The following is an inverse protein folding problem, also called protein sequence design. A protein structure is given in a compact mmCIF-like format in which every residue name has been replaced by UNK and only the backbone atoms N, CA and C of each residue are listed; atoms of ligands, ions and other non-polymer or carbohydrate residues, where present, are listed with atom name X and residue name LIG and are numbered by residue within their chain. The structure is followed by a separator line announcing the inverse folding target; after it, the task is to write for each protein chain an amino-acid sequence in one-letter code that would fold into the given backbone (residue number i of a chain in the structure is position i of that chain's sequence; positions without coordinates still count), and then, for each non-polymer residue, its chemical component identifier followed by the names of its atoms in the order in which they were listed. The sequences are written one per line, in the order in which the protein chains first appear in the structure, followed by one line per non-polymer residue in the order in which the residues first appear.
data_IF_122447683526
#
_entry.id   IF_122447683526
#
_cell.length_a   1.000
_cell.length_b   1.000
_cell.length_c   1.000
_cell.angle_alpha   90.00
_cell.angle_beta   90.00
_cell.angle_gamma   90.00
#
_symmetry.space_group_name_H-M   'P 1'
#
loop_
_entity.id
_entity.type
_entity.pdbx_description
1 polymer ?
#
# COMPACT_ATOMS: atom_id res chain seq x y z
N UNK A 1 12.29 27.80 -9.47
CA UNK A 1 12.77 28.63 -8.37
C UNK A 1 13.08 27.05 -7.53
N UNK A 2 14.65 26.94 -7.21
CA UNK A 2 14.97 25.95 -6.44
C UNK A 2 14.91 25.91 -4.76
N UNK A 3 14.28 25.03 -4.08
CA UNK A 3 14.14 25.66 -2.46
C UNK A 3 15.65 24.81 -2.64
N UNK A 4 16.24 25.08 -1.04
CA UNK A 4 17.35 24.86 -0.52
C UNK A 4 17.21 23.59 -0.38
N UNK A 5 17.95 22.64 -0.23
CA UNK A 5 18.31 21.04 -0.16
C UNK A 5 17.73 20.75 1.52
N UNK A 6 18.15 21.54 2.70
CA UNK A 6 18.44 21.19 4.03
C UNK A 6 17.08 22.27 4.92
N UNK A 7 16.20 23.02 4.05
CA UNK A 7 15.43 23.87 3.88
C UNK A 7 13.66 23.18 4.48
N UNK A 8 12.96 23.61 5.05
CA UNK A 8 11.63 23.05 5.33
C UNK A 8 11.13 22.83 4.20
N UNK A 9 10.06 21.66 3.63
CA UNK A 9 9.58 21.89 2.18
C UNK A 9 8.24 22.54 2.73
N UNK A 10 8.27 23.30 1.50
CA UNK A 10 7.09 24.47 1.21
C UNK A 10 5.60 23.91 1.43
N UNK A 11 5.33 22.05 1.39
CA UNK A 11 4.22 21.75 1.51
C UNK A 11 3.85 21.40 2.87
N UNK A 12 4.23 21.65 3.56
CA UNK A 12 3.68 21.69 5.19
C UNK A 12 4.37 20.95 5.91
N UNK A 13 4.66 19.50 4.91
CA UNK A 13 5.22 17.98 5.62
C UNK A 13 5.82 18.13 6.86
N UNK A 14 6.92 19.61 7.20
CA UNK A 14 7.82 19.55 8.63
C UNK A 14 9.11 18.66 8.01
N UNK A 15 9.10 17.85 6.73
CA UNK A 15 10.14 17.44 6.33
C UNK A 15 11.73 18.46 5.31
N UNK A 16 12.67 18.03 5.52
CA UNK A 16 13.71 18.70 5.12
C UNK A 16 13.34 18.26 3.11
N UNK A 17 13.32 19.76 2.31
CA UNK A 17 12.88 19.61 1.23
C UNK A 17 14.17 18.47 0.32
N UNK A 18 14.93 17.81 0.35
CA UNK A 18 15.72 17.22 -0.61
C UNK A 18 15.37 15.89 0.04
N UNK A 19 14.56 15.44 1.43
CA UNK A 19 13.62 13.89 2.11
C UNK A 19 12.26 14.05 1.65
N UNK A 20 11.83 15.34 0.58
CA UNK A 20 10.18 15.14 0.64
C UNK A 20 10.00 15.55 -1.32
N UNK A 21 10.11 16.67 -1.78
CA UNK A 21 9.46 17.07 -3.11
C UNK A 21 11.07 16.92 -3.90
N UNK A 22 12.42 16.90 -3.18
CA UNK A 22 13.74 16.98 -4.35
C UNK A 22 13.40 16.40 -5.72
N UNK A 23 13.43 14.93 -4.96
CA UNK A 23 13.16 13.42 -6.04
C UNK A 23 12.57 13.85 -7.14
N UNK A 24 11.05 14.05 -6.54
CA UNK A 24 9.49 14.45 -7.53
C UNK A 24 10.60 15.46 -8.29
N UNK A 25 10.99 17.00 -7.97
CA UNK A 25 11.02 18.06 -8.41
C UNK A 25 12.68 17.76 -9.78
N UNK A 26 13.41 16.97 -9.10
CA UNK A 26 14.46 16.71 -9.72
C UNK A 26 14.42 15.43 -11.20
N UNK A 27 13.33 14.04 -10.80
CA UNK A 27 12.64 13.28 -11.48
C UNK A 27 12.43 13.63 -13.12
N UNK A 28 13.36 13.17 -14.11
CA UNK A 28 12.97 13.47 -15.22
C UNK A 28 11.41 13.08 -15.77
N UNK A 29 10.96 13.62 -16.79
CA UNK A 29 9.58 13.27 -16.67
C UNK A 29 8.96 12.10 -16.74
N UNK A 30 10.09 10.77 -17.47
CA UNK A 30 9.85 9.41 -17.12
C UNK A 30 9.99 9.05 -16.17
N UNK A 31 9.96 9.80 -14.61
CA UNK A 31 10.21 9.14 -13.62
C UNK A 31 9.64 9.54 -12.76
N UNK A 32 8.81 10.47 -12.95
CA UNK A 32 7.95 11.35 -11.89
C UNK A 32 7.02 10.44 -11.23
N UNK A 33 6.17 9.44 -11.93
CA UNK A 33 5.82 8.37 -11.45
C UNK A 33 6.46 7.16 -10.40
N UNK A 34 7.14 6.87 -10.77
CA UNK A 34 7.81 5.95 -9.84
C UNK A 34 8.33 6.96 -8.22
N UNK A 35 9.29 8.09 -8.86
CA UNK A 35 9.48 9.00 -7.39
C UNK A 35 8.44 9.39 -6.58
N UNK A 36 7.35 9.71 -7.38
CA UNK A 36 5.71 10.22 -6.28
C UNK A 36 5.40 8.61 -5.82
N UNK A 37 5.31 7.77 -6.08
CA UNK A 37 4.94 6.52 -5.40
C UNK A 37 5.86 6.43 -4.12
N UNK A 38 7.28 6.09 -5.06
CA UNK A 38 8.11 5.78 -3.56
C UNK A 38 8.17 7.22 -2.43
N UNK A 39 7.97 8.18 -3.19
CA UNK A 39 8.40 9.26 -1.52
C UNK A 39 7.06 9.17 -1.07
N UNK A 40 5.54 8.82 -1.45
CA UNK A 40 4.70 8.47 -0.70
C UNK A 40 5.03 7.47 0.04
N UNK A 41 5.18 6.18 -0.40
CA UNK A 41 5.67 5.11 0.45
C UNK A 41 6.60 5.10 1.54
N UNK A 42 7.79 5.68 1.25
CA UNK A 42 8.67 6.14 2.70
C UNK A 42 7.95 7.13 3.63
N UNK A 43 7.37 7.97 3.28
CA UNK A 43 6.87 8.90 4.33
C UNK A 43 5.08 8.38 4.91
N UNK A 44 4.50 7.71 4.09
CA UNK A 44 3.48 6.37 4.98
C UNK A 44 4.29 5.65 5.41
N UNK A 45 4.89 4.90 5.48
CA UNK A 45 5.65 4.10 6.37
C UNK A 45 6.24 4.45 7.58
N UNK A 46 6.75 5.75 7.83
CA UNK A 46 7.26 6.32 8.94
C UNK A 46 5.99 7.11 9.48
N UNK A 47 4.98 7.24 9.31
CA UNK A 47 3.79 8.17 9.96
C UNK A 47 2.81 6.40 10.46
N UNK A 48 2.75 5.19 9.05
CA UNK A 48 1.94 4.30 10.24
C UNK A 48 2.63 3.58 11.01
N UNK A 49 4.37 3.80 10.73
CA UNK A 49 4.76 2.78 11.84
C UNK A 49 4.53 3.98 13.58
N UNK A 50 4.39 5.17 13.56
CA UNK A 50 4.20 5.36 14.32
C UNK A 50 2.73 5.23 15.02
N UNK A 51 1.90 5.89 13.57
CA UNK A 51 0.73 5.14 14.30
C UNK A 51 0.56 3.81 14.98
N UNK A 52 1.14 2.72 14.49
CA UNK A 52 1.28 1.22 15.28
C UNK A 52 1.52 1.55 16.54
N UNK A 53 3.05 1.99 16.42
CA UNK A 53 3.61 1.74 18.35
C UNK A 53 2.84 3.01 19.38
N UNK A 54 1.90 3.54 18.27
CA UNK A 54 0.89 4.51 19.38
C UNK A 54 -0.58 3.52 19.97
N UNK A 55 -0.82 2.54 19.52
CA UNK A 55 -1.65 1.60 19.13
C UNK A 55 -2.74 2.21 18.46
N UNK A 56 -2.59 3.02 17.90
CA UNK A 56 -4.04 3.46 16.60
C UNK A 56 -4.16 2.50 15.78
N UNK A 57 -3.47 1.55 15.29
CA UNK A 57 -4.03 0.39 14.63
C UNK A 57 -4.49 -0.84 15.24
N UNK A 58 -4.38 -1.12 16.75
CA UNK A 58 -4.93 -1.86 17.72
C UNK A 58 -6.19 -1.44 17.58
N UNK A 59 -6.40 -0.21 18.45
CA UNK A 59 -8.05 0.74 18.82
C UNK A 59 -8.52 0.31 17.25
N UNK A 60 -8.06 0.73 16.33
CA UNK A 60 -8.94 0.30 14.70
C UNK A 60 -9.36 -1.18 14.85
N UNK A 61 -8.37 -1.89 15.04
CA UNK A 61 -8.94 -3.44 15.11
C UNK A 61 -10.03 -3.89 16.11
N UNK A 62 -9.78 -3.41 17.43
CA UNK A 62 -10.35 -3.56 18.42
C UNK A 62 -12.23 -3.07 17.99
N UNK A 63 -12.53 -2.25 16.95
CA UNK A 63 -13.65 -1.95 16.75
C UNK A 63 -14.50 -3.44 16.07
N UNK A 64 -13.49 -4.65 15.27
CA UNK A 64 -14.21 -5.63 15.08
C UNK A 64 -14.99 -6.29 16.21
N UNK A 65 -16.44 -7.06 15.97
CA UNK A 65 -16.88 -7.86 17.29
C UNK A 65 -15.73 -8.86 17.42
N UNK A 66 -15.77 -9.92 19.06
CA UNK A 66 -15.67 -10.90 19.34
C UNK A 66 -15.62 -12.33 17.81
N UNK A 67 -14.52 -12.17 17.39
CA UNK A 67 -15.38 -13.50 15.70
C UNK A 67 -13.79 -14.09 15.80
N UNK A 68 -13.88 -15.43 15.21
CA UNK A 68 -13.13 -16.18 14.59
C UNK A 68 -12.54 -15.94 13.15
N UNK A 69 -12.16 -14.94 12.63
CA UNK A 69 -11.67 -15.18 11.11
C UNK A 69 -10.49 -15.73 10.70
N UNK A 70 -11.06 -16.65 9.03
CA UNK A 70 -10.38 -17.47 8.85
C UNK A 70 -9.72 -16.47 7.69
N UNK A 71 -10.14 -15.64 6.90
CA UNK A 71 -10.16 -14.93 5.59
C UNK A 71 -10.07 -13.26 5.72
N UNK A 72 -9.21 -12.45 5.31
CA UNK A 72 -9.31 -11.06 5.63
C UNK A 72 -8.70 -10.51 4.14
N UNK A 73 -9.35 -9.56 3.54
CA UNK A 73 -9.54 -8.37 2.58
C UNK A 73 -9.09 -7.36 3.02
N UNK A 74 -8.03 -6.51 3.23
CA UNK A 74 -7.22 -5.07 3.13
C UNK A 74 -6.83 -4.59 2.32
N UNK A 75 -8.34 -3.53 1.76
CA UNK A 75 -8.08 -2.55 0.66
C UNK A 75 -7.01 -1.43 0.66
N UNK A 76 -6.03 -0.85 0.50
CA UNK A 76 -4.81 0.23 0.52
C UNK A 76 -3.68 -0.25 1.72
N UNK A 77 -3.55 -1.27 1.52
CA UNK A 77 -2.32 -1.95 2.64
C UNK A 77 -1.31 -1.20 2.83
N UNK A 78 -0.95 -0.33 2.20
CA UNK A 78 0.10 0.44 2.71
C UNK A 78 1.75 -0.15 2.92
N UNK A 79 2.23 -0.12 4.26
CA UNK A 79 3.50 -0.99 4.68
C UNK A 79 3.28 -2.05 5.22
N UNK A 80 1.59 -2.23 5.15
CA UNK A 80 1.44 -3.29 6.52
C UNK A 80 1.28 -3.78 7.78
N UNK A 81 1.72 -2.42 8.28
CA UNK A 81 1.16 -1.94 9.85
C UNK A 81 -0.48 -2.40 10.54
N UNK A 82 -1.23 -1.87 9.46
CA UNK A 82 -1.91 -2.30 10.10
C UNK A 82 -2.50 -4.22 9.90
N UNK A 83 -2.24 -4.52 9.04
CA UNK A 83 -1.92 -6.08 8.80
C UNK A 83 -1.69 -7.11 9.81
N UNK A 84 -0.73 -5.79 10.58
CA UNK A 84 -0.02 -6.41 11.71
C UNK A 84 -0.73 -6.47 12.84
N UNK A 85 -1.90 -5.45 13.37
CA UNK A 85 -2.23 -4.97 14.09
C UNK A 85 -3.90 -6.27 14.25
N UNK A 86 -4.19 -6.44 12.92
CA UNK A 86 -5.33 -7.40 12.62
C UNK A 86 -4.69 -8.67 12.66
N UNK A 87 -3.69 -9.49 12.52
CA UNK A 87 -2.95 -10.49 12.78
C UNK A 87 -2.67 -10.67 14.24
N UNK A 88 -2.12 -9.85 15.47
CA UNK A 88 -2.11 -9.50 16.65
C UNK A 88 -3.39 -9.79 17.19
N UNK A 89 -4.48 -9.15 16.58
CA UNK A 89 -5.92 -9.48 17.13
C UNK A 89 -6.85 -10.70 17.01
N UNK A 90 -6.78 -11.28 15.59
CA UNK A 90 -7.70 -12.14 14.84
C UNK A 90 -6.54 -13.45 14.74
N UNK A 91 -5.43 -13.55 15.40
CA UNK A 91 -4.57 -15.16 15.40
C UNK A 91 -3.63 -15.48 14.17
N UNK A 92 -2.52 -15.89 14.34
CA UNK A 92 -1.82 -16.33 13.27
C UNK A 92 -2.02 -17.05 12.15
N UNK A 93 -3.20 -17.61 12.26
CA UNK A 93 -3.78 -18.73 10.98
C UNK A 93 -4.43 -17.29 10.16
N UNK A 94 -4.28 -16.33 10.35
CA UNK A 94 -5.33 -15.85 9.55
C UNK A 94 -4.65 -15.44 7.86
N UNK A 95 -5.37 -16.06 7.49
CA UNK A 95 -5.29 -15.71 5.51
C UNK A 95 -5.56 -14.32 5.28
N UNK A 96 -4.78 -13.61 4.52
CA UNK A 96 -4.84 -11.77 4.25
C UNK A 96 -4.31 -12.20 3.04
N UNK A 97 -4.97 -11.55 1.84
CA UNK A 97 -5.28 -10.75 0.79
C UNK A 97 -5.19 -8.98 0.74
N UNK A 98 -3.90 -8.32 0.66
CA UNK A 98 -3.80 -7.23 0.77
C UNK A 98 -3.61 -6.56 -0.77
N UNK A 99 -4.07 -5.35 -1.04
CA UNK A 99 -4.42 -4.78 -1.84
C UNK A 99 -3.86 -3.84 -2.15
N UNK A 100 -2.53 -3.47 -2.83
CA UNK A 100 -2.39 -1.68 -2.76
C UNK A 100 -1.85 -1.18 -4.64
N UNK A 101 -2.22 -0.21 -5.02
CA UNK A 101 -1.71 0.27 -6.12
C UNK A 101 -0.16 0.71 -6.43
N UNK A 102 0.05 0.73 -5.15
CA UNK A 102 1.93 0.75 -5.30
C UNK A 102 2.61 0.12 -4.77
N UNK A 103 3.35 -0.48 -6.03
CA UNK A 103 4.41 -1.46 -5.50
C UNK A 103 5.55 -1.32 -4.25
N UNK A 104 5.49 -0.01 -4.72
CA UNK A 104 6.64 0.70 -2.96
C UNK A 104 6.40 0.44 -1.76
N UNK A 105 4.96 0.39 -1.56
CA UNK A 105 4.15 0.23 -0.63
C UNK A 105 4.15 -1.15 0.13
N UNK A 106 3.87 -2.14 -0.95
CA UNK A 106 3.74 -3.42 -0.77
C UNK A 106 4.74 -4.42 -0.57
N UNK A 107 6.54 -3.41 -1.09
CA UNK A 107 7.50 -3.90 -0.67
C UNK A 107 7.56 -3.53 0.69
N UNK A 108 7.27 -2.54 1.05
CA UNK A 108 7.08 -2.34 2.64
C UNK A 108 6.46 -3.31 3.37
N UNK A 109 5.54 -3.33 2.77
CA UNK A 109 4.22 -4.18 4.15
C UNK A 109 5.00 -5.78 3.46
N UNK A 110 5.28 -6.58 2.95
CA UNK A 110 6.45 -7.67 3.17
C UNK A 110 7.48 -7.59 3.67
N UNK A 111 8.22 -6.58 3.58
CA UNK A 111 9.04 -6.31 4.50
C UNK A 111 8.89 -6.29 6.39
N UNK A 112 7.73 -5.22 6.37
CA UNK A 112 7.25 -5.30 7.70
C UNK A 112 6.59 -6.71 8.05
N UNK A 113 6.15 -7.31 7.67
CA UNK A 113 5.08 -8.53 7.89
C UNK A 113 6.15 -9.57 7.88
N UNK A 114 7.64 -9.88 6.97
CA UNK A 114 8.73 -10.66 7.38
C UNK A 114 9.56 -10.50 8.63
N UNK A 115 9.90 -9.16 8.97
CA UNK A 115 10.25 -8.67 10.03
C UNK A 115 9.56 -9.19 11.27
N UNK A 116 8.10 -9.36 11.44
CA UNK A 116 7.06 -9.89 11.92
C UNK A 116 7.15 -11.47 12.39
N UNK A 117 7.67 -12.30 11.31
CA UNK A 117 7.61 -13.35 11.30
C UNK A 117 6.44 -14.36 10.42
N UNK A 118 6.20 -13.11 9.75
CA UNK A 118 4.47 -13.65 8.51
C UNK A 118 4.70 -13.28 7.43
N UNK A 119 5.92 -13.68 6.75
CA UNK A 119 6.38 -13.25 5.38
C UNK A 119 5.32 -13.67 4.45
N UNK A 120 5.08 -12.39 3.80
CA UNK A 120 4.00 -12.60 1.79
C UNK A 120 4.56 -12.37 1.02
N UNK A 121 3.75 -12.92 0.33
CA UNK A 121 4.48 -12.79 -1.25
C UNK A 121 3.69 -11.71 -2.26
N UNK A 122 4.73 -11.03 -2.91
CA UNK A 122 3.98 -9.85 -3.57
C UNK A 122 4.12 -10.15 -4.91
N UNK A 123 2.83 -10.00 -5.00
CA UNK A 123 2.02 -10.25 -7.24
C UNK A 123 2.21 -8.92 -7.41
N UNK A 124 3.22 -8.60 -8.10
CA UNK A 124 3.99 -7.40 -8.97
C UNK A 124 3.34 -7.62 -10.07
N UNK A 125 2.20 -6.73 -10.55
CA UNK A 125 1.69 -7.17 -12.17
C UNK A 125 0.84 -5.78 -12.85
N UNK A 126 1.40 -4.73 -12.25
CA UNK A 126 0.75 -3.29 -13.20
C UNK A 126 1.72 -2.94 -14.03
N UNK A 127 1.49 -2.78 -15.29
CA UNK A 127 2.14 -2.07 -16.64
C UNK A 127 1.63 -1.20 -16.55
N UNK A 128 2.76 -0.28 -16.11
CA UNK A 128 2.53 1.49 -15.78
C UNK A 128 2.87 2.44 -17.03
N UNK A 129 2.42 2.62 -18.00
CA UNK A 129 2.82 3.25 -19.37
C UNK A 129 2.32 4.78 -18.60
N UNK A 130 3.51 6.14 -18.61
CA UNK A 130 3.57 6.94 -19.11
C UNK A 130 2.96 7.97 -20.42
N UNK A 131 2.45 9.08 -20.16
CA UNK A 131 1.64 9.55 -20.79
C UNK A 131 1.71 11.35 -21.00
N UNK A 132 1.55 12.20 -21.76
CA UNK A 132 1.50 13.51 -22.27
C UNK A 132 0.93 13.83 -21.05
N UNK A 133 -0.18 13.73 -20.38
CA UNK A 133 -0.91 14.26 -19.65
C UNK A 133 -1.08 13.64 -18.55
N UNK A 134 -0.15 12.37 -17.83
CA UNK A 134 -0.23 11.55 -16.70
C UNK A 134 0.23 9.71 -16.65
N UNK A 135 -0.39 9.41 -16.66
CA UNK A 135 -0.02 7.70 -16.87
C UNK A 135 -1.20 6.92 -16.99
N UNK A 136 -1.58 5.61 -17.55
CA UNK A 136 -2.33 4.45 -17.65
C UNK A 136 -1.62 3.43 -16.74
N UNK A 137 -2.38 2.63 -16.26
CA UNK A 137 -1.82 1.13 -15.81
C UNK A 137 -2.94 0.01 -16.55
N UNK A 138 -2.37 -0.99 -16.92
CA UNK A 138 -2.61 -2.30 -17.20
C UNK A 138 -2.30 -3.44 -16.57
N UNK A 139 -3.20 -4.10 -15.63
CA UNK A 139 -2.55 -5.25 -14.50
C UNK A 139 -2.72 -6.70 -15.93
N UNK A 140 -1.86 -7.39 -15.70
CA UNK A 140 -1.73 -8.86 -16.39
C UNK A 140 -2.91 -9.67 -15.66
N UNK A 141 -3.36 -10.88 -15.58
CA UNK A 141 -3.69 -11.41 -14.96
C UNK A 141 -3.22 -12.10 -13.58
N UNK A 142 -4.28 -12.07 -12.37
CA UNK A 142 -4.20 -12.34 -10.71
C UNK A 142 -3.97 -13.92 -11.09
N UNK A 143 -2.84 -14.59 -10.06
CA UNK A 143 -2.64 -16.06 -9.92
C UNK A 143 -3.89 -16.17 -9.08
N UNK A 144 -4.53 -17.43 -9.72
CA UNK A 144 -5.67 -17.95 -8.95
C UNK A 144 -4.95 -20.17 -8.78
N UNK A 145 -4.59 -20.26 -7.82
CA UNK A 145 -4.96 -20.03 -6.28
C UNK A 145 -4.24 -18.63 -6.05
N UNK A 146 -4.41 -17.85 -4.79
CA UNK A 146 -3.30 -16.71 -4.37
C UNK A 146 -2.57 -17.47 -3.55
N UNK A 147 -1.78 -16.74 -3.53
CA UNK A 147 -0.27 -17.67 -2.47
C UNK A 147 -1.00 -17.20 -1.12
N UNK A 148 -0.67 -18.46 -0.46
CA UNK A 148 -0.93 -18.16 1.11
C UNK A 148 0.10 -18.26 2.12
N UNK A 149 -0.21 -17.33 3.33
CA UNK A 149 -0.96 -17.76 3.87
C UNK A 149 -1.46 -15.97 3.73
N UNK A 150 -0.54 -15.54 3.21
CA UNK A 150 -0.43 -14.14 2.77
C UNK A 150 0.15 -13.60 1.23
N UNK A 151 -0.80 -13.26 0.49
CA UNK A 151 -0.99 -12.33 -0.86
C UNK A 151 -0.97 -11.11 -1.03
N UNK A 152 0.04 -10.18 -0.97
CA UNK A 152 -0.13 -8.68 -1.57
C UNK A 152 0.04 -8.14 -2.81
N UNK A 153 -1.63 -7.90 -3.27
CA UNK A 153 -1.51 -7.74 -5.19
C UNK A 153 -1.18 -6.30 -5.25
N UNK A 154 -0.16 -5.70 -5.70
CA UNK A 154 -0.25 -4.86 -6.66
C UNK A 154 -1.73 -4.53 -7.73
N UNK A 155 -2.81 -3.73 -7.63
CA UNK A 155 -4.13 -3.31 -8.28
C UNK A 155 -4.61 -2.17 -7.83
N UNK A 156 -4.91 -1.34 -8.78
CA UNK A 156 -5.54 -0.13 -8.57
C UNK A 156 -6.89 -1.01 -8.40
N UNK A 157 -7.66 -0.44 -7.03
CA UNK A 157 -8.62 -0.91 -6.67
C UNK A 157 -10.18 -0.15 -7.61
N UNK A 158 -10.20 0.94 -8.17
CA UNK A 158 -10.76 1.68 -8.90
C UNK A 158 -10.96 1.22 -10.04
N UNK A 159 -9.57 0.56 -10.79
CA UNK A 159 -9.53 0.58 -12.42
C UNK A 159 -8.94 -1.07 -12.86
N UNK A 160 -8.50 -1.51 -12.21
CA UNK A 160 -8.08 -3.13 -12.33
C UNK A 160 -9.16 -3.72 -13.13
N UNK A 161 -9.06 -4.36 -13.93
CA UNK A 161 -10.64 -5.16 -14.29
C UNK A 161 -10.24 -6.84 -13.83
N UNK A 162 -9.12 -7.20 -13.58
CA UNK A 162 -8.77 -8.21 -13.01
C UNK A 162 -9.17 -8.52 -11.58
N UNK A 163 -9.26 -7.58 -10.73
CA UNK A 163 -9.00 -7.66 -9.15
C UNK A 163 -10.46 -8.23 -8.68
N UNK A 164 -11.80 -7.79 -9.13
CA UNK A 164 -12.69 -8.39 -8.83
C UNK A 164 -13.14 -9.61 -9.13
N UNK A 165 -12.82 -10.41 -10.36
CA UNK A 165 -13.26 -11.34 -10.47
C UNK A 165 -12.36 -12.31 -9.55
N UNK A 166 -11.11 -12.09 -9.75
CA UNK A 166 -10.30 -12.70 -9.12
C UNK A 166 -10.31 -13.01 -7.30
N UNK A 167 -10.47 -11.88 -6.75
CA UNK A 167 -11.30 -11.60 -5.34
C UNK A 167 -12.27 -12.38 -4.86
N UNK A 168 -13.48 -12.80 -6.10
CA UNK A 168 -14.54 -13.77 -5.80
C UNK A 168 -14.39 -14.64 -6.04
N UNK A 169 -13.28 -15.48 -6.98
CA UNK A 169 -12.67 -16.66 -7.50
C UNK A 169 -11.86 -17.39 -6.11
N UNK A 170 -11.14 -16.30 -5.49
CA UNK A 170 -10.58 -16.45 -4.03
C UNK A 170 -11.65 -16.88 -3.26
N UNK A 171 -12.86 -17.01 -3.51
CA UNK A 171 -13.60 -16.99 -1.85
C UNK A 171 -14.14 -16.59 -1.15
N UNK A 172 -14.82 -16.38 -0.27
CA UNK A 172 -15.53 -15.46 0.85
C UNK A 172 -14.50 -15.01 1.62
N UNK A 173 -14.21 -13.48 2.10
CA UNK A 173 -13.49 -12.49 2.91
C UNK A 173 -14.55 -12.97 4.42
N UNK A 174 -14.31 -13.16 5.46
CA UNK A 174 -14.68 -12.95 6.47
C UNK A 174 -14.96 -11.36 7.28
N UNK A 175 -13.67 -10.65 6.92
CA UNK A 175 -13.30 -9.21 7.45
C UNK A 175 -12.89 -8.33 5.99
N UNK A 176 -13.17 -7.49 5.76
CA UNK A 176 -12.99 -6.19 4.92
C UNK A 176 -12.20 -5.16 5.38
N UNK A 177 -11.11 -4.89 5.01
CA UNK A 177 -10.62 -3.30 5.68
C UNK A 177 -10.46 -2.45 5.05
N UNK A 178 -10.66 -1.27 5.23
CA UNK A 178 -9.75 -0.01 4.07
C UNK A 178 -9.97 1.49 5.26
N UNK A 179 -8.55 1.51 5.86
CA UNK A 179 -7.82 2.25 7.34
C UNK A 179 -7.37 3.32 6.69
N UNK A 180 -7.18 4.62 6.79
CA UNK A 180 -6.42 6.01 6.58
C UNK A 180 -5.79 5.73 5.36
N UNK A 181 -6.96 5.69 4.24
CA UNK A 181 -6.41 5.51 3.21
C UNK A 181 -5.68 6.84 2.39
N UNK A 182 -4.75 7.14 1.52
CA UNK A 182 -4.25 8.60 0.86
C UNK A 182 -3.56 7.69 -0.29
N UNK A 183 -3.19 8.24 -1.23
CA UNK A 183 -2.22 8.08 -2.20
C UNK A 183 -1.09 8.81 -2.70
N UNK A 184 -0.60 8.46 -3.76
CA UNK A 184 0.76 9.22 -4.21
C UNK A 184 0.44 10.41 -5.09
N UNK A 185 1.35 11.64 -4.86
CA UNK A 185 0.69 12.94 -5.75
C UNK A 185 0.24 12.58 -6.69
N UNK A 186 0.73 12.10 -7.83
CA UNK A 186 0.48 11.62 -9.06
C UNK A 186 -0.43 11.13 -9.54
N UNK A 187 -0.93 10.45 -8.54
CA UNK A 187 -2.73 9.59 -8.87
C UNK A 187 -3.45 10.18 -9.41
N UNK A 188 -3.48 11.57 -9.10
CA UNK A 188 -4.51 12.93 -9.69
C UNK A 188 -4.01 13.02 -11.16
N UNK A 189 -3.22 12.10 -11.95
CA UNK A 189 -3.14 12.14 -13.30
C UNK A 189 -2.98 11.08 -13.66
N UNK A 190 -3.82 10.08 -12.99
CA UNK A 190 -4.10 8.72 -13.92
C UNK A 190 -5.51 9.10 -14.77
N UNK A 191 -5.01 8.08 -15.99
CA UNK A 191 -5.78 8.92 -17.53
C UNK A 191 -6.76 7.89 -17.64
#
# INVERSE_FOLDING_TARGET
MRFEPNAPCPCGSGRKYKKCHRNLEEAAPHQRYAAAQEVYATSWKETAALQYARGDYAWMADQLPPMQAARLLDVGTGSGHGLLALRERLGADLRIVGVDENLSCLKHAAHTLATAGCPADVIARLDTRETPSGFVQQGADIPIPLPEPIALIEADPLTDEHLEQALLDGGRFDVVTIWLTGAHSWRRHNA
#
